data_IF_099024488104
#
_entry.id   IF_099024488104
#
_cell.length_a   1.000
_cell.length_b   1.000
_cell.length_c   1.000
_cell.angle_alpha   90.00
_cell.angle_beta   90.00
_cell.angle_gamma   90.00
#
_symmetry.space_group_name_H-M   'P 1'
#
loop_
_entity.id
_entity.type
_entity.pdbx_description
1 polymer ?
#
# COMPACT_ATOMS: atom_id res chain seq x y z
N UNK A 1 -10.64 26.29 -24.73
CA UNK A 1 -10.10 27.29 -25.39
C UNK A 1 -10.67 28.67 -25.11
N UNK A 2 -9.67 29.35 -25.06
CA UNK A 2 -10.01 30.54 -23.83
C UNK A 2 -10.25 31.83 -24.76
N UNK A 3 -11.15 32.94 -24.50
CA UNK A 3 -12.11 34.22 -25.40
C UNK A 3 -11.24 34.73 -26.28
N UNK A 4 -9.96 34.74 -25.45
CA UNK A 4 -8.40 35.83 -26.30
C UNK A 4 -7.79 34.72 -27.74
N UNK A 5 -7.67 33.88 -27.38
CA UNK A 5 -7.22 32.61 -28.78
C UNK A 5 -8.35 32.81 -29.24
N UNK A 6 -9.27 32.51 -29.47
CA UNK A 6 -10.56 32.29 -30.42
C UNK A 6 -10.92 34.09 -31.32
N UNK A 7 -10.66 34.91 -30.32
CA UNK A 7 -10.56 36.72 -30.82
C UNK A 7 -9.43 36.67 -31.98
N UNK A 8 -8.04 35.99 -31.68
CA UNK A 8 -7.10 35.72 -32.47
C UNK A 8 -7.08 35.05 -33.36
N UNK A 9 -7.79 33.61 -33.31
CA UNK A 9 -8.59 33.09 -34.50
C UNK A 9 -9.25 34.07 -35.61
N UNK A 10 -10.07 34.44 -34.85
CA UNK A 10 -11.17 35.70 -35.80
C UNK A 10 -10.21 36.56 -36.63
N UNK A 11 -8.94 37.05 -35.95
CA UNK A 11 -8.64 37.93 -36.38
C UNK A 11 -7.61 37.53 -37.85
N UNK A 12 -7.11 36.43 -37.58
CA UNK A 12 -6.44 35.82 -38.08
C UNK A 12 -7.67 35.03 -39.82
N UNK A 13 -8.33 34.61 -39.73
CA UNK A 13 -9.33 34.10 -40.38
C UNK A 13 -9.98 35.16 -41.99
N UNK A 14 -9.83 36.70 -40.82
CA UNK A 14 -10.90 38.15 -41.47
C UNK A 14 -9.44 38.25 -42.50
N UNK A 15 -8.20 38.24 -41.44
CA UNK A 15 -6.61 38.95 -42.29
C UNK A 15 -6.76 37.53 -43.78
N UNK A 16 -7.07 36.75 -43.52
CA UNK A 16 -6.86 35.51 -44.41
C UNK A 16 -7.90 36.04 -45.65
N UNK A 17 -8.93 36.34 -45.53
CA UNK A 17 -9.50 36.71 -46.12
C UNK A 17 -9.81 38.11 -46.88
N UNK A 18 -8.90 38.81 -46.40
CA UNK A 18 -8.80 40.05 -47.14
C UNK A 18 -7.83 40.03 -48.00
N UNK A 19 -7.13 39.10 -48.39
CA UNK A 19 -6.02 39.03 -48.91
C UNK A 19 -4.25 39.49 -48.66
N UNK A 20 -4.66 40.27 -47.79
CA UNK A 20 -3.37 41.35 -47.34
C UNK A 20 -2.87 40.26 -46.16
N UNK A 21 -1.43 39.86 -47.47
CA UNK A 21 -0.34 39.25 -46.92
C UNK A 21 0.75 39.33 -45.67
N UNK A 22 0.80 40.83 -45.33
CA UNK A 22 1.03 41.52 -44.01
C UNK A 22 0.38 41.30 -43.32
N UNK A 23 -1.36 41.87 -42.78
CA UNK A 23 -2.02 41.91 -41.93
C UNK A 23 -2.10 40.30 -41.50
N UNK A 24 -1.70 39.33 -42.65
CA UNK A 24 -2.61 37.69 -42.32
C UNK A 24 -0.93 37.37 -41.61
N UNK A 25 0.23 37.68 -42.00
CA UNK A 25 1.50 37.32 -41.43
C UNK A 25 1.52 37.78 -39.72
N UNK A 26 1.14 38.86 -39.74
CA UNK A 26 0.99 39.57 -38.24
C UNK A 26 -0.09 38.69 -37.54
N UNK A 27 -1.51 38.66 -38.01
CA UNK A 27 -2.25 37.92 -37.00
C UNK A 27 -2.11 36.55 -37.14
N UNK A 28 -1.77 35.93 -37.94
CA UNK A 28 -0.58 34.45 -37.90
C UNK A 28 0.43 34.50 -36.46
N UNK A 29 1.72 35.29 -36.31
CA UNK A 29 1.98 35.71 -35.42
C UNK A 29 1.68 35.81 -33.81
N UNK A 30 0.47 36.29 -33.98
CA UNK A 30 -0.10 36.91 -32.76
C UNK A 30 -0.86 35.78 -32.22
N UNK A 31 -1.90 35.03 -33.02
CA UNK A 31 -2.17 33.67 -32.48
C UNK A 31 -1.20 32.46 -32.41
N UNK A 32 -0.12 32.38 -32.49
CA UNK A 32 0.95 31.67 -32.32
C UNK A 32 1.49 32.04 -30.85
N UNK A 33 1.79 33.10 -30.56
CA UNK A 33 1.85 33.77 -29.64
C UNK A 33 1.44 33.54 -28.39
N UNK A 34 -0.68 33.99 -28.69
CA UNK A 34 -1.56 33.80 -27.71
C UNK A 34 -1.83 32.56 -27.43
N UNK A 35 -1.32 31.74 -28.35
CA UNK A 35 -1.70 30.24 -28.10
C UNK A 35 -0.49 29.73 -27.33
N UNK A 36 0.75 29.82 -27.10
CA UNK A 36 1.81 30.23 -26.68
C UNK A 36 2.33 30.24 -25.05
N UNK A 37 1.64 31.54 -24.78
CA UNK A 37 1.27 32.03 -23.91
C UNK A 37 0.37 31.51 -22.46
N UNK A 38 -0.86 31.13 -22.82
CA UNK A 38 -1.62 30.35 -22.01
C UNK A 38 -1.41 28.69 -21.82
N UNK A 39 -0.74 28.33 -22.98
CA UNK A 39 0.20 26.88 -22.62
C UNK A 39 1.32 26.68 -21.53
N UNK A 40 1.84 28.10 -21.68
CA UNK A 40 3.23 28.23 -20.87
C UNK A 40 2.62 28.01 -19.48
N UNK A 41 1.67 29.25 -19.33
CA UNK A 41 0.48 29.25 -17.87
C UNK A 41 -0.03 27.75 -17.43
N UNK A 42 0.17 27.25 -17.89
CA UNK A 42 -0.95 25.96 -17.75
C UNK A 42 0.61 25.12 -17.14
N UNK A 43 1.65 24.85 -18.01
CA UNK A 43 2.42 24.29 -17.35
C UNK A 43 3.09 24.37 -16.80
N UNK A 44 3.70 25.44 -16.14
CA UNK A 44 4.13 26.42 -14.82
C UNK A 44 2.88 25.89 -13.60
N UNK A 45 1.30 25.99 -13.85
CA UNK A 45 0.65 25.81 -13.00
C UNK A 45 0.74 24.36 -12.41
N UNK A 46 0.96 23.24 -13.25
CA UNK A 46 1.23 21.73 -13.11
C UNK A 46 2.14 21.52 -12.53
N UNK A 47 3.48 22.01 -13.12
CA UNK A 47 4.77 21.65 -12.47
C UNK A 47 4.64 22.26 -11.22
N UNK A 48 4.07 23.53 -10.47
CA UNK A 48 3.93 23.85 -9.23
C UNK A 48 3.67 22.84 -8.06
N UNK A 49 2.42 21.68 -8.53
CA UNK A 49 2.32 20.78 -7.55
C UNK A 49 3.13 19.79 -7.70
N UNK A 50 4.32 19.82 -8.40
CA UNK A 50 5.79 18.88 -8.13
C UNK A 50 6.67 19.57 -7.25
N UNK A 51 6.76 21.02 -6.97
CA UNK A 51 7.76 21.88 -6.43
C UNK A 51 8.11 20.97 -4.94
N UNK A 52 6.59 21.06 -4.32
CA UNK A 52 6.76 20.28 -2.37
C UNK A 52 6.66 18.66 -2.65
N UNK A 53 7.71 18.25 -2.40
CA UNK A 53 7.95 17.02 -2.57
C UNK A 53 7.27 16.33 -1.46
N UNK A 54 7.02 17.30 -0.45
CA UNK A 54 6.50 16.92 1.33
C UNK A 54 4.96 16.73 1.28
N UNK A 55 4.11 17.08 0.33
CA UNK A 55 2.74 17.46 -0.51
C UNK A 55 2.56 16.36 -1.33
N UNK A 56 2.21 14.97 -0.74
CA UNK A 56 1.66 13.70 -1.60
C UNK A 56 0.11 13.97 -2.22
N UNK A 57 -0.51 14.86 -1.72
CA UNK A 57 -1.98 15.25 -2.05
C UNK A 57 -2.03 16.37 -3.20
N UNK A 58 -0.95 17.37 -3.23
CA UNK A 58 -0.54 18.34 -4.48
C UNK A 58 0.07 17.59 -5.41
N UNK A 59 1.12 16.90 -5.21
CA UNK A 59 1.49 15.86 -6.32
C UNK A 59 0.43 15.04 -7.23
N UNK A 60 -0.06 14.26 -6.28
CA UNK A 60 -1.58 13.43 -7.22
C UNK A 60 -2.37 14.29 -7.94
N UNK A 61 -2.95 15.91 -6.92
CA UNK A 61 -3.32 16.56 -7.80
C UNK A 61 -2.73 16.85 -9.60
N UNK A 62 -1.51 17.20 -9.42
CA UNK A 62 -0.65 16.95 -10.60
C UNK A 62 -1.10 16.49 -11.62
N UNK A 63 -0.47 15.12 -11.17
CA UNK A 63 -0.90 13.66 -11.74
C UNK A 63 -2.20 13.58 -12.36
N UNK A 64 -3.45 14.12 -11.44
CA UNK A 64 -4.86 13.23 -12.08
C UNK A 64 -5.02 14.86 -13.29
N UNK A 65 -4.27 15.82 -12.87
CA UNK A 65 -4.19 17.01 -14.39
C UNK A 65 -3.54 16.00 -15.27
N UNK A 66 -2.34 15.97 -15.18
CA UNK A 66 -1.93 15.05 -16.26
C UNK A 66 -2.70 14.14 -17.42
N UNK A 67 -2.75 13.49 -16.39
CA UNK A 67 -3.58 11.85 -16.88
C UNK A 67 -4.99 12.34 -17.01
N UNK A 68 -5.53 13.50 -16.90
CA UNK A 68 -7.16 13.89 -17.31
C UNK A 68 -7.97 12.74 -16.50
N UNK A 69 -7.30 12.19 -15.30
CA UNK A 69 -7.79 11.46 -14.41
C UNK A 69 -9.28 12.00 -13.98
N UNK A 70 -10.19 11.14 -14.09
CA UNK A 70 -12.08 11.28 -13.45
C UNK A 70 -12.15 10.61 -12.44
N UNK A 71 -12.35 10.77 -10.61
CA UNK A 71 -12.59 9.65 -10.24
C UNK A 71 -14.13 9.19 -10.23
N UNK A 72 -14.39 8.14 -10.77
CA UNK A 72 -15.61 7.43 -10.59
C UNK A 72 -16.27 7.86 -9.41
N UNK A 73 -17.12 8.59 -9.46
CA UNK A 73 -17.92 8.45 -7.84
C UNK A 73 -18.93 7.35 -8.43
N UNK A 74 -18.65 5.90 -7.41
CA UNK A 74 -19.42 5.47 -7.67
C UNK A 74 -20.37 4.89 -6.47
N UNK A 75 -22.22 5.41 -6.80
CA UNK A 75 -22.63 4.71 -5.48
C UNK A 75 -22.88 3.63 -5.72
N UNK A 76 -23.34 2.65 -4.58
CA UNK A 76 -22.88 0.85 -4.90
C UNK A 76 -24.95 0.84 -5.17
N UNK A 77 -24.97 0.06 -5.58
CA UNK A 77 -26.27 -0.02 -6.81
C UNK A 77 -27.25 -0.45 -5.40
N UNK A 78 -27.84 0.31 -5.54
CA UNK A 78 -29.03 0.57 -3.75
C UNK A 78 -29.81 -0.63 -3.98
N UNK A 79 -29.56 -1.94 -5.09
CA UNK A 79 -30.34 -3.19 -4.81
C UNK A 79 -30.78 -3.75 -3.82
N UNK A 80 -29.81 -4.52 -2.83
CA UNK A 80 -29.98 -5.17 -1.89
C UNK A 80 -29.77 -4.85 -0.92
N UNK A 81 -31.15 -4.46 -0.18
CA UNK A 81 -31.39 -4.31 1.09
C UNK A 81 -30.42 -5.15 2.21
N UNK A 82 -30.10 -6.01 1.87
CA UNK A 82 -29.84 -6.93 2.89
C UNK A 82 -28.10 -7.08 3.36
N UNK A 83 -27.63 -6.49 1.94
CA UNK A 83 -26.34 -6.16 2.23
C UNK A 83 -25.49 -5.71 2.94
N UNK A 84 -25.92 -4.92 4.13
CA UNK A 84 -25.30 -4.37 4.89
C UNK A 84 -25.37 -5.43 6.00
N UNK A 85 -26.25 -6.12 6.22
CA UNK A 85 -26.25 -7.29 7.14
C UNK A 85 -25.43 -8.36 7.16
N UNK A 86 -25.60 -8.56 5.74
CA UNK A 86 -24.94 -10.02 5.17
C UNK A 86 -23.34 -9.45 5.30
N UNK A 87 -22.92 -8.07 5.18
CA UNK A 87 -21.52 -7.67 5.18
C UNK A 87 -21.11 -7.52 6.47
N UNK A 88 -22.06 -7.35 7.44
CA UNK A 88 -21.94 -7.21 8.76
C UNK A 88 -21.92 -8.73 9.48
N UNK A 89 -22.48 -9.65 9.25
CA UNK A 89 -22.32 -11.16 9.41
C UNK A 89 -20.62 -11.92 9.28
N UNK A 90 -20.40 -11.21 7.67
CA UNK A 90 -19.34 -11.76 6.92
C UNK A 90 -18.66 -11.36 7.35
N UNK A 91 -18.21 -9.80 8.34
CA UNK A 91 -16.66 -9.42 8.84
C UNK A 91 -17.10 -9.81 10.34
N UNK A 92 -18.11 -9.94 10.74
CA UNK A 92 -17.75 -9.98 12.58
C UNK A 92 -18.15 -11.80 12.53
N UNK A 93 -17.74 -12.63 11.60
CA UNK A 93 -17.42 -14.66 11.54
C UNK A 93 -16.38 -14.21 12.49
N UNK A 94 -15.11 -13.39 12.92
CA UNK A 94 -13.91 -13.67 13.23
C UNK A 94 -14.05 -13.62 14.65
N UNK A 95 -15.18 -12.99 15.30
CA UNK A 95 -15.04 -12.60 16.63
C UNK A 95 -15.93 -14.03 17.13
N UNK A 96 -16.49 -14.78 16.54
CA UNK A 96 -17.08 -15.48 17.42
C UNK A 96 -15.95 -17.06 17.02
N UNK A 97 -15.91 -17.06 18.51
CA UNK A 97 -14.58 -18.06 19.02
C UNK A 97 -13.19 -17.83 18.81
N UNK A 98 -13.02 -16.45 19.75
CA UNK A 98 -11.54 -16.44 19.92
C UNK A 98 -10.92 -17.44 21.61
N UNK A 99 -10.76 -18.24 20.85
CA UNK A 99 -9.53 -19.08 21.91
C UNK A 99 -8.73 -19.01 22.68
N UNK A 100 -9.16 -18.13 23.96
CA UNK A 100 -7.74 -17.93 24.81
C UNK A 100 -7.09 -19.07 25.04
N UNK A 101 -6.02 -19.01 23.61
CA UNK A 101 -4.69 -19.57 24.32
C UNK A 101 -3.92 -18.73 24.81
N UNK A 102 -4.05 -17.35 25.45
CA UNK A 102 -2.47 -16.52 25.65
C UNK A 102 -2.04 -18.03 26.89
N UNK A 103 -0.95 -18.85 26.68
CA UNK A 103 -0.11 -19.55 27.61
C UNK A 103 0.31 -17.93 28.36
N UNK A 104 0.82 -17.91 29.70
CA UNK A 104 1.40 -16.97 30.72
C UNK A 104 2.80 -17.93 30.28
N UNK A 105 3.65 -16.36 30.31
CA UNK A 105 4.53 -16.61 29.73
C UNK A 105 5.47 -16.21 31.17
N UNK A 106 6.39 -17.86 31.33
CA UNK A 106 6.76 -18.19 32.30
C UNK A 106 7.99 -16.67 32.48
N UNK A 107 7.47 -15.83 33.84
CA UNK A 107 8.36 -14.81 34.37
C UNK A 107 9.94 -15.30 35.11
N UNK A 108 10.85 -14.90 34.30
CA UNK A 108 12.35 -14.82 34.51
C UNK A 108 13.12 -13.48 33.98
N UNK A 109 12.31 -12.77 33.40
CA UNK A 109 12.87 -11.37 33.26
C UNK A 109 11.87 -10.30 33.90
N UNK A 110 12.70 -9.24 34.64
CA UNK A 110 12.15 -8.01 35.18
C UNK A 110 11.82 -6.92 34.41
N UNK A 111 10.47 -7.31 33.81
CA UNK A 111 9.94 -6.15 32.73
C UNK A 111 9.75 -4.87 33.84
N UNK A 112 10.42 -3.62 33.41
CA UNK A 112 10.24 -2.09 33.97
C UNK A 112 8.42 -1.78 33.37
N UNK A 113 7.77 -1.87 34.90
CA UNK A 113 6.16 -1.41 33.87
C UNK A 113 6.10 -0.57 33.24
N UNK A 114 5.15 -0.55 31.74
CA UNK A 114 5.68 0.28 31.00
C UNK A 114 4.43 1.60 31.97
N UNK A 115 5.27 3.11 31.73
CA UNK A 115 4.38 4.21 32.90
C UNK A 115 4.51 5.18 31.58
N UNK A 116 3.75 5.83 31.37
CA UNK A 116 3.05 7.21 30.06
C UNK A 116 3.38 8.27 31.44
N UNK A 117 4.02 9.48 30.63
CA UNK A 117 4.32 10.87 31.22
C UNK A 117 3.03 11.49 30.72
N UNK A 118 2.44 12.95 30.82
CA UNK A 118 1.66 13.57 30.43
C UNK A 118 1.92 14.20 29.23
N UNK A 119 3.19 14.23 29.41
CA UNK A 119 3.96 15.20 28.33
C UNK A 119 4.27 14.18 26.79
N UNK A 120 4.47 12.99 27.03
CA UNK A 120 4.01 11.56 25.93
C UNK A 120 2.62 11.82 25.46
N UNK A 121 1.71 11.91 26.05
CA UNK A 121 0.84 11.60 25.68
C UNK A 121 0.11 13.30 25.27
N UNK A 122 0.32 14.14 25.65
CA UNK A 122 -0.13 15.65 25.14
C UNK A 122 0.69 15.33 23.73
N UNK A 123 1.77 14.85 23.67
CA UNK A 123 2.39 15.21 22.17
C UNK A 123 1.71 14.11 21.21
N UNK A 124 1.39 12.87 21.79
CA UNK A 124 0.88 11.74 21.00
C UNK A 124 -0.94 12.82 20.41
N UNK A 125 -1.54 13.49 21.53
CA UNK A 125 -2.83 13.80 20.95
C UNK A 125 -2.94 15.24 19.91
N UNK A 126 -1.66 16.05 20.28
CA UNK A 126 -1.07 17.15 19.18
C UNK A 126 -0.98 16.65 17.90
N UNK A 127 -0.26 15.66 17.66
CA UNK A 127 -0.09 14.89 16.18
C UNK A 127 -0.89 14.82 15.36
N UNK A 128 -2.35 14.19 16.02
CA UNK A 128 -3.10 13.50 15.56
C UNK A 128 -3.82 14.77 14.43
N UNK A 129 -3.56 13.71 13.12
CA UNK A 129 -4.13 14.51 12.00
C UNK A 129 -5.52 14.96 11.97
N UNK A 130 -6.11 16.12 12.08
CA UNK A 130 -7.44 16.61 11.89
C UNK A 130 -8.54 16.27 11.18
N UNK A 131 -8.00 16.02 9.85
CA UNK A 131 -8.85 15.39 8.28
C UNK A 131 -9.20 14.42 8.82
N UNK A 132 -8.71 13.38 9.38
CA UNK A 132 -9.04 11.88 9.54
C UNK A 132 -10.42 11.65 9.95
N UNK A 133 -10.88 10.43 9.90
CA UNK A 133 -12.39 9.91 10.31
C UNK A 133 -12.23 9.87 11.87
N UNK A 134 -13.57 10.03 12.48
CA UNK A 134 -13.66 9.50 14.30
C UNK A 134 -13.81 8.05 13.97
N UNK A 135 -13.90 7.34 15.37
CA UNK A 135 -13.90 6.35 15.10
C UNK A 135 -15.53 5.96 15.98
N UNK A 136 -16.33 4.77 16.63
CA UNK A 136 -17.76 4.80 17.13
C UNK A 136 -18.27 6.09 18.36
N UNK A 137 -16.97 6.03 18.89
CA UNK A 137 -17.15 7.13 20.11
C UNK A 137 -17.65 8.50 19.69
N UNK A 138 -17.61 8.78 18.53
CA UNK A 138 -17.25 10.15 17.59
C UNK A 138 -16.87 11.33 18.01
N UNK A 139 -16.13 11.18 18.61
CA UNK A 139 -15.07 11.98 19.21
C UNK A 139 -13.95 12.40 17.73
N UNK A 140 -13.93 13.79 17.49
CA UNK A 140 -13.38 14.14 16.01
C UNK A 140 -12.04 14.50 16.45
N UNK A 141 -10.92 14.08 16.01
CA UNK A 141 -9.30 14.35 16.04
C UNK A 141 -9.38 15.94 16.27
N UNK A 142 -9.98 16.56 15.36
CA UNK A 142 -9.68 18.39 15.92
C UNK A 142 -9.96 18.71 17.50
N UNK A 143 -10.63 17.95 18.07
CA UNK A 143 -10.72 18.14 19.47
C UNK A 143 -10.07 17.80 20.21
N UNK A 144 -9.47 16.65 20.04
CA UNK A 144 -8.50 15.80 20.60
C UNK A 144 -7.41 16.49 20.49
N UNK A 145 -7.03 17.55 19.05
CA UNK A 145 -5.62 18.26 19.05
C UNK A 145 -5.74 19.53 19.74
N UNK A 146 -6.96 20.17 19.34
CA UNK A 146 -7.52 21.33 20.15
C UNK A 146 -7.01 21.46 21.73
N UNK A 147 -7.43 20.58 22.34
CA UNK A 147 -7.89 20.65 23.70
C UNK A 147 -6.85 19.47 24.36
N UNK A 148 -5.84 19.50 23.74
CA UNK A 148 -4.41 18.56 24.15
C UNK A 148 -3.79 18.79 25.71
N UNK A 149 -4.15 20.34 25.88
CA UNK A 149 -3.35 20.19 26.96
C UNK A 149 -4.48 20.33 28.67
N UNK A 150 -5.92 20.33 28.22
CA UNK A 150 -7.09 20.06 28.89
C UNK A 150 -6.61 18.33 29.11
N UNK A 151 -7.02 17.67 28.08
CA UNK A 151 -7.37 16.40 27.93
C UNK A 151 -5.68 15.57 28.37
N UNK A 152 -4.84 15.91 28.41
CA UNK A 152 -3.35 15.35 28.65
C UNK A 152 -3.47 14.26 29.55
N UNK A 153 -3.62 14.82 30.99
CA UNK A 153 -3.04 14.34 31.91
C UNK A 153 -4.60 13.20 32.51
N UNK A 154 -5.28 13.58 31.99
CA UNK A 154 -6.84 12.85 32.41
C UNK A 154 -6.32 11.43 32.01
N UNK A 155 -5.81 11.42 30.01
CA UNK A 155 -5.72 10.55 29.14
C UNK A 155 -4.33 9.79 30.06
N UNK A 156 -3.47 10.41 30.16
CA UNK A 156 -2.23 9.58 31.13
C UNK A 156 -2.68 9.01 32.36
N UNK A 157 -3.67 9.13 33.24
CA UNK A 157 -3.96 8.45 34.66
C UNK A 157 -5.44 7.46 33.62
N UNK A 158 -6.16 7.48 32.74
CA UNK A 158 -6.66 6.45 32.03
C UNK A 158 -5.67 5.49 31.38
N UNK A 159 -4.47 6.03 31.26
CA UNK A 159 -3.93 4.50 30.24
C UNK A 159 -3.01 3.90 31.33
N UNK A 160 -2.07 4.74 32.20
CA UNK A 160 -1.57 4.44 33.46
C UNK A 160 -2.51 3.02 34.14
N UNK A 161 -3.78 3.74 34.15
CA UNK A 161 -4.47 2.54 35.20
C UNK A 161 -5.05 1.49 34.61
N UNK A 162 -4.82 1.63 33.04
CA UNK A 162 -5.45 0.73 32.01
C UNK A 162 -3.99 -0.65 31.92
N UNK A 163 -3.10 -0.05 31.99
CA UNK A 163 -1.74 -0.62 31.95
C UNK A 163 -1.31 -2.02 33.14
N UNK A 164 -1.57 -0.67 34.28
CA UNK A 164 -1.16 -1.28 36.18
C UNK A 164 -2.26 -2.81 36.13
N UNK A 165 -3.47 -2.87 35.76
CA UNK A 165 -4.96 -3.49 35.58
C UNK A 165 -5.09 -4.46 34.43
N UNK A 166 -3.73 -4.23 33.58
CA UNK A 166 -3.43 -5.30 32.34
C UNK A 166 -5.07 -5.02 31.36
N UNK A 167 -5.73 -4.03 31.86
CA UNK A 167 -7.22 -3.55 31.40
C UNK A 167 -7.73 -3.03 30.05
N UNK A 168 -7.64 -3.01 29.11
CA UNK A 168 -8.32 -1.68 27.64
C UNK A 168 -9.74 -1.15 28.30
N UNK A 169 -10.18 -0.21 28.85
CA UNK A 169 -11.73 -0.10 28.85
C UNK A 169 -12.46 -0.33 27.51
N UNK A 170 -13.61 -0.86 27.51
CA UNK A 170 -14.05 -1.40 26.91
C UNK A 170 -15.13 -0.61 25.83
N UNK A 171 -14.88 0.59 25.80
CA UNK A 171 -15.15 1.63 25.51
C UNK A 171 -14.20 2.01 23.83
N UNK A 172 -12.94 1.67 24.41
CA UNK A 172 -11.65 1.64 23.47
C UNK A 172 -11.50 0.36 22.96
N UNK A 173 -11.67 -0.65 22.77
CA UNK A 173 -11.60 -1.99 21.85
C UNK A 173 -13.17 -1.96 21.32
N UNK A 174 -13.94 -0.88 21.09
CA UNK A 174 -15.18 -0.92 20.19
C UNK A 174 -14.45 -0.54 19.02
N UNK A 175 -14.85 -1.31 17.46
CA UNK A 175 -14.77 -0.72 16.52
C UNK A 175 -15.66 -0.49 15.08
N UNK A 176 -15.62 0.35 14.33
CA UNK A 176 -16.95 0.70 13.43
C UNK A 176 -16.11 -0.02 11.64
N UNK A 177 -16.93 -1.12 11.35
CA UNK A 177 -15.90 -1.70 10.04
C UNK A 177 -16.62 -0.46 8.95
N UNK A 178 -16.02 -0.26 8.02
CA UNK A 178 -16.14 0.27 6.87
C UNK A 178 -15.80 -0.47 5.74
N UNK A 179 -16.61 -0.95 4.99
CA UNK A 179 -16.66 -1.99 3.81
C UNK A 179 -16.22 -0.83 2.87
N UNK A 180 -15.03 -1.29 1.88
CA UNK A 180 -14.50 -0.13 0.83
C UNK A 180 -14.68 -1.34 -0.30
N UNK A 181 -14.78 -1.30 -1.47
CA UNK A 181 -14.76 -1.70 -2.28
C UNK A 181 -13.34 -1.87 -2.92
N UNK A 182 -12.83 -2.70 -3.26
CA UNK A 182 -11.36 -3.04 -4.17
C UNK A 182 -11.53 -2.28 -5.65
N UNK A 183 -12.49 -2.88 -6.52
CA UNK A 183 -12.84 -2.60 -7.77
C UNK A 183 -14.30 -1.82 -8.13
N UNK A 184 -14.02 -1.55 -9.42
CA UNK A 184 -15.54 -1.06 -9.54
C UNK A 184 -17.03 -2.07 -9.92
N UNK A 185 -16.54 -3.41 -9.73
CA UNK A 185 -17.38 -4.51 -9.95
C UNK A 185 -17.68 -5.58 -8.82
N UNK A 186 -17.48 -4.99 -7.56
CA UNK A 186 -17.11 -5.93 -6.26
C UNK A 186 -18.95 -6.27 -6.07
N UNK A 187 -18.36 -7.51 -6.17
CA UNK A 187 -19.84 -8.64 -6.03
C UNK A 187 -19.58 -9.49 -4.91
N UNK A 188 -18.66 -9.92 -4.64
CA UNK A 188 -18.51 -11.14 -3.63
C UNK A 188 -18.20 -9.69 -2.50
N UNK A 189 -18.26 -10.98 -1.28
CA UNK A 189 -17.68 -10.37 0.31
C UNK A 189 -16.42 -10.50 0.24
N UNK A 190 -15.55 -11.22 -0.34
CA UNK A 190 -14.20 -10.76 -0.41
C UNK A 190 -13.87 -9.64 -1.38
N UNK A 191 -14.87 -8.99 -2.31
CA UNK A 191 -14.46 -7.70 -3.17
C UNK A 191 -14.48 -6.41 -2.27
N UNK A 192 -14.96 -6.63 -0.78
CA UNK A 192 -14.39 -5.37 0.45
C UNK A 192 -13.42 -5.51 1.01
N UNK A 193 -12.97 -4.19 1.15
CA UNK A 193 -11.56 -3.89 2.50
C UNK A 193 -12.72 -3.59 3.42
N UNK A 194 -11.59 -4.65 4.39
CA UNK A 194 -12.31 -4.28 5.98
C UNK A 194 -11.36 -3.31 6.34
N UNK A 195 -12.11 -1.79 6.36
CA UNK A 195 -11.38 -0.67 7.09
C UNK A 195 -12.04 -0.39 8.56
N UNK A 196 -10.85 -0.49 9.59
CA UNK A 196 -11.46 -0.50 10.83
C UNK A 196 -11.34 0.32 11.50
N UNK A 197 -12.06 1.18 11.91
CA UNK A 197 -12.07 3.15 12.59
C UNK A 197 -12.24 2.45 13.89
N UNK A 198 -11.24 2.63 14.59
CA UNK A 198 -11.21 2.09 16.08
C UNK A 198 -11.40 3.94 16.86
N UNK A 199 -11.53 3.77 18.29
CA UNK A 199 -11.15 5.43 18.91
C UNK A 199 -9.72 5.68 18.80
N UNK A 200 -9.89 7.32 18.18
CA UNK A 200 -8.31 7.48 18.49
C UNK A 200 -7.84 7.97 19.30
N UNK A 201 -8.50 8.04 20.47
CA UNK A 201 -7.33 7.79 21.73
C UNK A 201 -7.17 6.20 22.11
N UNK A 202 -7.61 5.40 21.38
CA UNK A 202 -7.24 3.77 21.61
C UNK A 202 -6.10 3.57 20.82
N UNK A 203 -6.03 4.29 19.29
CA UNK A 203 -4.74 4.59 18.53
C UNK A 203 -3.60 5.43 19.06
N UNK A 204 -4.11 6.28 19.81
CA UNK A 204 -2.72 7.42 20.67
C UNK A 204 -1.98 6.26 21.70
N UNK A 205 -2.92 5.42 21.97
CA UNK A 205 -2.45 4.42 23.36
C UNK A 205 -1.59 3.70 22.80
N UNK A 206 -2.30 2.83 21.78
CA UNK A 206 -1.32 1.77 21.12
C UNK A 206 0.01 2.50 20.65
N UNK A 207 -0.20 3.62 20.33
CA UNK A 207 1.51 4.28 19.26
C UNK A 207 2.56 4.86 20.59
N UNK A 208 2.14 5.03 22.05
CA UNK A 208 2.56 5.09 23.18
C UNK A 208 3.20 3.58 23.59
N UNK A 209 2.55 2.97 23.49
CA UNK A 209 2.86 1.10 23.57
C UNK A 209 3.86 0.90 23.12
N UNK A 210 3.91 0.82 21.73
CA UNK A 210 4.26 0.30 20.39
C UNK A 210 6.01 1.29 20.44
N UNK A 211 5.95 2.59 20.99
CA UNK A 211 7.61 3.18 21.56
C UNK A 211 8.23 2.13 22.31
N UNK A 212 7.07 1.85 23.42
CA UNK A 212 8.22 0.73 24.57
C UNK A 212 8.31 -0.38 23.98
N UNK A 213 7.80 -1.50 22.84
CA UNK A 213 8.01 -2.04 22.49
C UNK A 213 8.63 -2.38 21.58
N UNK A 214 9.21 -1.44 20.93
CA UNK A 214 9.79 -1.00 19.94
C UNK A 214 11.58 -1.23 20.61
N UNK A 215 11.58 -0.31 21.50
CA UNK A 215 12.41 -0.07 22.37
C UNK A 215 13.32 -1.99 22.99
N UNK A 216 12.62 -2.42 23.02
CA UNK A 216 12.71 -3.97 23.51
C UNK A 216 13.18 -4.84 22.38
N UNK A 217 13.32 -4.19 21.36
CA UNK A 217 13.44 -5.14 20.20
C UNK A 217 15.11 -5.19 19.98
N UNK A 218 15.81 -5.87 19.37
CA UNK A 218 17.26 -5.55 19.11
C UNK A 218 17.04 -4.34 18.31
N UNK A 219 18.50 -3.53 18.14
CA UNK A 219 18.71 -2.39 17.16
C UNK A 219 18.76 -2.82 16.07
N UNK A 220 18.73 -4.17 15.98
CA UNK A 220 18.86 -4.68 14.24
C UNK A 220 17.44 -5.15 13.75
N UNK A 221 16.73 -4.82 13.35
CA UNK A 221 15.53 -5.43 12.30
C UNK A 221 16.50 -6.24 11.11
N UNK A 222 15.67 -7.27 10.54
CA UNK A 222 16.22 -7.81 9.24
C UNK A 222 16.34 -6.73 8.26
N UNK A 223 17.38 -6.44 7.44
CA UNK A 223 17.43 -5.68 6.14
C UNK A 223 16.76 -5.98 5.28
N UNK A 224 16.06 -6.95 4.89
CA UNK A 224 15.25 -7.21 4.02
C UNK A 224 13.62 -6.80 4.18
N UNK A 225 13.34 -6.60 5.63
CA UNK A 225 12.07 -6.44 5.79
C UNK A 225 11.37 -4.46 5.54
N UNK A 226 11.19 -4.89 4.86
CA UNK A 226 10.94 -3.27 3.97
C UNK A 226 9.89 -2.70 4.61
N UNK A 227 8.71 -3.05 4.97
CA UNK A 227 7.53 -3.01 5.93
C UNK A 227 7.29 -2.29 6.96
N UNK A 228 6.84 -1.18 6.64
CA UNK A 228 6.39 -0.65 8.65
C UNK A 228 8.14 0.01 9.06
N UNK A 229 9.19 -0.21 8.40
CA UNK A 229 10.53 0.54 8.93
C UNK A 229 10.31 2.04 8.32
N UNK A 230 10.78 3.32 8.70
CA UNK A 230 11.10 4.50 8.47
C UNK A 230 12.42 3.94 7.70
N UNK A 231 12.44 5.18 6.31
CA UNK A 231 13.30 4.96 5.45
C UNK A 231 13.22 3.83 4.27
N UNK A 232 12.14 3.28 4.09
CA UNK A 232 11.54 1.95 3.93
C UNK A 232 10.43 1.98 3.01
N UNK A 233 10.36 1.30 1.46
CA UNK A 233 9.39 1.78 0.43
C UNK A 233 8.95 -0.12 0.01
N UNK A 234 7.98 0.06 -0.36
CA UNK A 234 7.46 -1.29 -1.49
C UNK A 234 8.63 -1.19 -2.73
N UNK A 235 9.03 0.40 -3.54
CA UNK A 235 9.46 0.52 -3.92
C UNK A 235 11.41 -0.25 -4.18
N UNK A 236 11.38 -0.11 -3.09
CA UNK A 236 12.73 -0.76 -2.47
C UNK A 236 12.93 -2.08 -2.33
N UNK A 237 11.75 -2.76 -1.75
CA UNK A 237 11.46 -4.16 -1.79
C UNK A 237 11.21 -4.94 -3.41
N UNK A 238 10.78 -3.96 -3.75
CA UNK A 238 10.74 -4.75 -5.61
C UNK A 238 12.11 -4.61 -6.50
N UNK A 239 12.97 -3.31 -6.27
CA UNK A 239 14.13 -2.91 -6.55
C UNK A 239 15.11 -4.36 -5.74
N UNK A 240 15.00 -4.76 -4.73
CA UNK A 240 15.56 -5.82 -4.14
C UNK A 240 15.81 -6.93 -5.14
N UNK A 241 14.46 -7.19 -5.00
CA UNK A 241 13.85 -8.15 -5.91
C UNK A 241 14.25 -8.56 -7.43
N UNK A 242 13.94 -7.40 -7.93
CA UNK A 242 14.62 -7.67 -9.27
C UNK A 242 15.80 -7.06 -9.67
N UNK A 243 16.18 -6.36 -8.64
CA UNK A 243 17.84 -5.62 -9.45
C UNK A 243 18.06 -7.21 -9.57
N UNK A 244 19.05 -8.28 -8.81
CA UNK A 244 19.55 -8.95 -8.80
C UNK A 244 18.95 -10.17 -9.72
N UNK A 245 18.23 -10.31 -10.15
CA UNK A 245 16.94 -10.95 -10.59
C UNK A 245 17.58 -10.74 -12.49
N UNK A 246 17.77 -9.60 -12.42
CA UNK A 246 18.22 -8.83 -14.13
C UNK A 246 19.40 -9.05 -13.85
N UNK A 247 20.71 -9.11 -13.69
CA UNK A 247 21.84 -9.40 -12.89
C UNK A 247 22.63 -10.45 -13.60
N UNK A 248 21.65 -11.41 -12.79
CA UNK A 248 21.47 -12.78 -13.17
C UNK A 248 21.26 -13.44 -14.50
N UNK A 249 20.60 -12.79 -15.18
CA UNK A 249 19.61 -13.11 -16.56
C UNK A 249 20.85 -12.45 -17.81
N UNK A 250 21.76 -11.85 -17.29
CA UNK A 250 22.72 -10.97 -18.51
C UNK A 250 23.95 -12.13 -18.44
N UNK A 251 23.88 -13.03 -17.68
CA UNK A 251 24.78 -14.47 -17.61
C UNK A 251 24.04 -15.25 -18.74
N UNK A 252 24.66 -15.82 -19.40
CA UNK A 252 24.57 -16.60 -20.90
C UNK A 252 24.04 -18.02 -19.89
N UNK A 253 23.43 -18.67 -20.33
CA UNK A 253 22.81 -19.98 -19.94
C UNK A 253 22.54 -20.12 -18.37
N UNK A 254 21.75 -18.86 -18.25
CA UNK A 254 20.90 -18.82 -17.05
C UNK A 254 19.26 -18.52 -17.24
N UNK A 255 18.64 -19.16 -16.25
CA UNK A 255 17.38 -18.30 -15.59
C UNK A 255 17.10 -18.20 -14.14
N UNK A 256 15.87 -17.74 -13.89
CA UNK A 256 15.54 -17.31 -12.95
C UNK A 256 14.13 -17.63 -12.49
N UNK A 257 13.77 -17.93 -11.15
CA UNK A 257 12.51 -18.64 -10.53
C UNK A 257 12.24 -17.21 -9.57
N UNK A 258 11.20 -17.43 -8.92
CA UNK A 258 11.02 -16.06 -8.35
C UNK A 258 8.95 -16.73 -7.57
N UNK A 259 9.44 -17.14 -6.42
CA UNK A 259 8.32 -17.74 -5.35
C UNK A 259 7.67 -16.71 -5.20
N UNK A 260 6.30 -16.15 -4.73
CA UNK A 260 5.94 -15.44 -4.20
C UNK A 260 4.94 -16.16 -3.69
N UNK A 261 5.48 -16.17 -2.12
CA UNK A 261 4.55 -17.21 -1.23
C UNK A 261 3.86 -16.43 0.06
N UNK A 262 2.25 -16.59 0.46
CA UNK A 262 1.24 -16.44 1.24
C UNK A 262 1.42 -16.88 2.26
N UNK A 263 1.54 -16.42 3.43
CA UNK A 263 1.42 -16.68 5.23
C UNK A 263 0.24 -16.67 5.67
N UNK A 264 -0.07 -17.75 6.57
CA UNK A 264 -1.41 -17.75 7.20
C UNK A 264 -0.74 -17.03 8.30
N UNK A 265 -1.89 -16.20 8.99
CA UNK A 265 -1.73 -15.51 10.57
C UNK A 265 -0.85 -14.90 10.76
N UNK A 266 0.52 -14.64 10.03
CA UNK A 266 1.18 -13.25 10.15
C UNK A 266 0.73 -12.45 9.36
N UNK A 267 -0.12 -11.46 9.70
CA UNK A 267 -0.54 -9.82 8.89
C UNK A 267 -0.10 -10.19 7.49
N UNK A 268 -0.31 -10.57 6.37
CA UNK A 268 -0.26 -10.42 4.51
C UNK A 268 1.16 -9.91 4.51
N UNK A 269 2.10 -11.10 4.53
CA UNK A 269 3.25 -10.63 4.45
C UNK A 269 3.69 -11.67 3.02
N UNK A 270 3.65 -11.50 1.56
CA UNK A 270 4.20 -11.93 0.98
C UNK A 270 5.81 -11.41 0.65
N UNK A 271 6.42 -12.75 0.76
CA UNK A 271 7.97 -12.52 0.62
C UNK A 271 8.34 -13.32 -0.58
N UNK A 272 8.99 -12.75 -1.17
CA UNK A 272 9.93 -13.63 -2.73
C UNK A 272 10.65 -14.10 -2.35
N UNK A 273 10.67 -15.31 -3.07
CA UNK A 273 12.11 -15.78 -2.86
C UNK A 273 12.85 -16.22 -4.86
N UNK A 274 13.53 -15.39 -4.39
CA UNK A 274 14.67 -15.56 -5.96
C UNK A 274 15.72 -16.40 -6.13
N UNK A 275 15.22 -17.52 -7.09
CA UNK A 275 15.74 -18.52 -7.48
C UNK A 275 16.85 -18.30 -8.74
N UNK A 276 18.11 -18.29 -8.41
CA UNK A 276 19.30 -18.36 -9.36
C UNK A 276 19.58 -19.32 -9.91
N UNK A 277 19.05 -19.87 -11.18
CA UNK A 277 19.52 -21.18 -11.75
C UNK A 277 20.57 -20.43 -13.04
N UNK A 278 22.08 -21.51 -12.57
CA UNK A 278 23.25 -22.10 -13.63
C UNK A 278 22.98 -23.65 -14.00
N UNK A 279 23.41 -23.36 -15.59
CA UNK A 279 23.45 -24.80 -15.92
C UNK A 279 22.25 -25.62 -15.91
N UNK A 280 20.97 -25.53 -15.68
CA UNK A 280 19.61 -26.02 -15.04
C UNK A 280 19.83 -26.92 -13.98
N UNK A 281 20.74 -26.27 -12.91
CA UNK A 281 21.23 -27.11 -11.68
C UNK A 281 19.84 -25.94 -10.31
N UNK A 282 19.03 -26.93 -10.14
CA UNK A 282 18.12 -26.31 -9.32
C UNK A 282 18.10 -26.67 -7.60
N UNK A 283 19.15 -27.44 -7.20
CA UNK A 283 19.25 -28.12 -6.17
C UNK A 283 19.42 -26.84 -5.11
N UNK A 284 19.97 -25.76 -4.70
CA UNK A 284 19.70 -24.86 -4.18
C UNK A 284 18.53 -23.93 -4.20
N UNK A 285 18.16 -23.72 -4.57
CA UNK A 285 16.43 -23.19 -4.97
C UNK A 285 15.32 -23.97 -3.89
N UNK A 286 15.48 -25.75 -4.41
CA UNK A 286 14.44 -26.39 -4.05
C UNK A 286 15.16 -26.78 -2.07
N UNK A 287 16.47 -26.83 -1.68
CA UNK A 287 16.44 -26.81 -0.60
C UNK A 287 15.80 -25.28 0.31
N UNK A 288 16.67 -24.53 -0.49
CA UNK A 288 15.60 -23.31 0.65
C UNK A 288 14.35 -23.27 0.59
N UNK A 289 13.35 -23.91 -0.56
CA UNK A 289 11.83 -24.02 -0.08
C UNK A 289 11.61 -24.94 0.85
N UNK A 290 12.47 -25.91 0.59
CA UNK A 290 12.32 -27.24 1.87
C UNK A 290 12.63 -26.06 3.51
N UNK A 291 13.90 -25.76 3.63
CA UNK A 291 14.40 -25.45 4.91
C UNK A 291 13.40 -24.42 4.63
N UNK A 292 12.61 -23.13 4.39
CA UNK A 292 11.48 -22.05 4.56
C UNK A 292 10.15 -22.86 5.12
N UNK A 293 9.96 -24.03 4.70
CA UNK A 293 8.69 -24.69 4.27
C UNK A 293 8.90 -25.42 5.74
N UNK A 294 10.37 -26.00 6.50
CA UNK A 294 10.74 -26.61 7.99
C UNK A 294 10.48 -25.15 9.07
N UNK A 295 11.22 -24.28 8.62
CA UNK A 295 10.99 -22.98 9.56
C UNK A 295 9.95 -22.76 9.88
N UNK A 296 8.83 -22.42 8.76
CA UNK A 296 7.29 -21.84 8.86
C UNK A 296 6.75 -22.77 10.44
N UNK A 297 6.84 -23.93 9.75
CA UNK A 297 6.08 -24.93 10.73
C UNK A 297 6.59 -25.12 12.07
N UNK A 298 8.03 -24.70 12.48
CA UNK A 298 8.56 -24.77 13.54
C UNK A 298 8.19 -23.19 13.99
N UNK A 299 7.56 -22.31 13.88
CA UNK A 299 7.45 -21.07 14.26
C UNK A 299 5.95 -20.82 13.68
N UNK A 300 4.88 -22.05 13.99
CA UNK A 300 3.04 -21.90 14.02
C UNK A 300 2.94 -21.21 13.04
N UNK A 301 3.90 -21.17 11.80
CA UNK A 301 3.27 -19.97 10.49
C UNK A 301 2.86 -21.31 9.35
N UNK A 302 1.82 -21.27 8.76
CA UNK A 302 1.19 -21.79 7.81
C UNK A 302 1.41 -21.52 6.63
N UNK A 303 2.20 -22.23 5.48
CA UNK A 303 2.02 -21.38 4.20
C UNK A 303 1.23 -21.99 3.02
N UNK A 304 0.22 -21.58 2.30
CA UNK A 304 -0.43 -21.59 1.35
C UNK A 304 -0.30 -21.78 0.51
N UNK A 305 0.08 -23.12 -0.66
CA UNK A 305 0.46 -23.24 -1.43
C UNK A 305 -0.49 -23.03 -2.47
N UNK A 306 -1.85 -22.99 -2.13
CA UNK A 306 -3.15 -22.75 -3.30
C UNK A 306 -2.69 -21.15 -3.77
N UNK A 307 -2.09 -20.48 -2.37
CA UNK A 307 -2.09 -18.70 -3.29
C UNK A 307 -0.58 -18.36 -2.99
N UNK A 308 0.36 -18.88 -2.94
CA UNK A 308 1.57 -19.26 -3.36
C UNK A 308 1.84 -18.92 -5.10
N UNK A 309 2.32 -18.39 -5.65
CA UNK A 309 3.06 -18.52 -7.47
C UNK A 309 4.28 -18.60 -7.04
N UNK A 310 4.50 -19.37 -8.29
CA UNK A 310 5.86 -19.49 -8.88
C UNK A 310 5.80 -18.69 -10.53
N UNK A 311 6.71 -17.86 -10.22
CA UNK A 311 7.13 -17.05 -11.58
C UNK A 311 8.27 -17.30 -12.67
N UNK A 312 8.48 -18.11 -13.91
CA UNK A 312 9.64 -17.73 -14.13
C UNK A 312 10.66 -17.02 -15.42
N UNK A 313 11.57 -16.93 -14.98
CA UNK A 313 11.33 -15.93 -16.49
C UNK A 313 13.36 -16.99 -17.02
N UNK A 314 13.03 -17.39 -18.41
CA UNK A 314 13.99 -18.01 -19.15
C UNK A 314 14.05 -17.48 -20.28
N UNK A 315 15.17 -16.83 -20.90
CA UNK A 315 15.58 -16.32 -22.31
C UNK A 315 16.53 -17.42 -22.52
N UNK A 316 16.70 -18.61 -22.90
CA UNK A 316 17.38 -19.63 -23.13
C UNK A 316 16.53 -20.51 -24.51
N UNK A 317 17.55 -20.33 -25.53
CA UNK A 317 17.29 -20.82 -26.89
C UNK A 317 16.92 -22.08 -27.46
N UNK A 318 16.70 -23.34 -26.25
CA UNK A 318 16.66 -24.32 -26.07
C UNK A 318 16.33 -25.00 -24.92
N UNK A 319 15.43 -24.31 -24.28
CA UNK A 319 14.24 -24.58 -23.04
C UNK A 319 13.21 -25.69 -23.58
N UNK A 320 13.72 -26.66 -23.41
CA UNK A 320 12.68 -28.10 -23.52
C UNK A 320 12.35 -28.59 -22.51
N UNK A 321 13.28 -28.43 -21.60
CA UNK A 321 12.89 -29.22 -19.89
C UNK A 321 11.47 -28.86 -19.83
N UNK A 322 10.57 -29.59 -19.75
CA UNK A 322 9.57 -29.27 -18.52
C UNK A 322 9.68 -28.99 -17.42
N UNK A 323 9.81 -28.40 -16.97
CA UNK A 323 9.99 -27.52 -15.45
C UNK A 323 9.67 -28.32 -14.21
N UNK A 324 10.31 -29.09 -13.16
CA UNK A 324 9.48 -29.94 -12.65
C UNK A 324 9.03 -28.82 -11.38
N UNK A 325 7.60 -29.32 -11.21
CA UNK A 325 6.45 -28.74 -10.12
C UNK A 325 6.70 -28.38 -8.66
N UNK A 326 6.89 -27.76 -7.91
CA UNK A 326 7.32 -27.19 -6.43
C UNK A 326 5.94 -27.83 -5.57
N UNK A 327 6.56 -28.68 -4.95
CA UNK A 327 5.39 -28.89 -3.80
C UNK A 327 5.71 -28.03 -2.51
N UNK A 328 5.18 -27.39 -2.03
CA UNK A 328 4.81 -26.84 -0.52
C UNK A 328 3.90 -27.83 0.30
N UNK A 329 4.19 -28.31 1.12
CA UNK A 329 2.86 -29.34 2.31
C UNK A 329 2.69 -30.28 1.23
N UNK A 330 2.55 -30.90 -0.14
CA UNK A 330 2.22 -31.81 -0.84
C UNK A 330 1.27 -31.47 -1.34
N UNK A 331 0.91 -30.14 -1.65
CA UNK A 331 0.41 -29.43 -2.71
C UNK A 331 1.25 -28.64 -3.70
N UNK A 332 0.55 -28.63 -5.29
CA UNK A 332 1.28 -28.13 -6.13
C UNK A 332 1.51 -26.57 -6.09
N UNK A 333 2.86 -25.88 -6.40
CA UNK A 333 2.49 -24.51 -6.32
C UNK A 333 2.33 -24.01 -7.71
N UNK A 334 1.20 -23.33 -8.46
CA UNK A 334 0.51 -23.34 -9.76
C UNK A 334 1.82 -21.88 -10.18
N UNK A 335 2.62 -22.54 -11.04
CA UNK A 335 2.99 -21.31 -11.98
C UNK A 335 2.20 -20.36 -12.76
N UNK A 336 2.81 -19.54 -12.82
CA UNK A 336 2.53 -18.22 -13.70
C UNK A 336 3.18 -17.66 -14.50
N UNK A 337 2.29 -17.02 -15.62
CA UNK A 337 3.06 -16.16 -16.83
C UNK A 337 3.39 -14.68 -16.45
N UNK A 338 2.04 -14.03 -15.63
CA UNK A 338 2.94 -13.08 -14.70
C UNK A 338 2.07 -12.99 -12.92
N UNK A 339 2.08 -11.97 -12.61
CA UNK A 339 2.14 -11.78 -10.81
C UNK A 339 2.13 -10.97 -10.58
N UNK A 340 1.34 -10.24 -9.76
CA UNK A 340 1.41 -8.69 -8.91
C UNK A 340 2.15 -8.88 -7.63
N UNK A 341 2.85 -8.19 -7.88
CA UNK A 341 4.04 -8.22 -6.61
C UNK A 341 3.90 -6.64 -6.30
N UNK A 342 3.36 -5.96 -5.10
CA UNK A 342 3.12 -4.29 -3.90
C UNK A 342 2.97 -3.84 -5.15
N UNK A 343 2.00 -4.02 -6.47
CA UNK A 343 1.47 -2.96 -6.76
C UNK A 343 1.87 -3.16 -7.86
N UNK A 344 3.06 -3.47 -8.90
CA UNK A 344 4.03 -3.91 -9.97
C UNK A 344 3.68 -5.29 -10.29
N UNK A 345 3.47 -5.62 -11.66
CA UNK A 345 3.24 -6.52 -12.48
C UNK A 345 4.80 -7.20 -13.33
N UNK A 346 5.00 -8.00 -12.69
CA UNK A 346 6.51 -9.03 -13.26
C UNK A 346 5.97 -10.48 -14.09
N UNK A 347 5.99 -10.16 -15.27
CA UNK A 347 5.80 -10.65 -15.84
C UNK A 347 7.11 -11.79 -16.52
N UNK A 348 6.87 -12.91 -16.84
CA UNK A 348 7.86 -13.45 -17.47
C UNK A 348 8.67 -13.77 -18.91
N UNK A 349 7.73 -12.90 -19.60
CA UNK A 349 8.81 -12.06 -20.47
C UNK A 349 9.33 -10.95 -20.10
N UNK A 350 9.47 -10.46 -18.79
CA UNK A 350 9.97 -8.92 -18.18
C UNK A 350 9.32 -7.62 -19.21
N UNK A 351 8.51 -7.73 -20.34
CA UNK A 351 7.53 -6.71 -20.62
C UNK A 351 6.99 -5.77 -19.31
N UNK A 352 7.01 -4.69 -19.57
CA UNK A 352 5.81 -3.17 -18.89
C UNK A 352 4.46 -3.09 -19.53
N UNK A 353 3.74 -4.17 -20.36
CA UNK A 353 2.44 -3.89 -20.47
C UNK A 353 1.79 -3.54 -19.87
N UNK A 354 1.34 -4.46 -19.42
CA UNK A 354 0.51 -4.88 -18.24
C UNK A 354 0.51 -3.68 -16.89
N UNK A 355 1.45 -2.95 -16.89
CA UNK A 355 1.82 -1.76 -15.93
C UNK A 355 1.65 -0.87 -16.31
N UNK A 356 1.75 -0.13 -17.59
CA UNK A 356 1.52 0.99 -18.51
C UNK A 356 -0.51 1.04 -19.09
N UNK A 357 -0.78 -0.15 -19.82
CA UNK A 357 -1.88 -0.33 -20.13
C UNK A 357 -2.95 0.27 -18.68
N UNK A 358 -3.18 -0.02 -17.85
CA UNK A 358 -4.10 0.48 -16.80
C UNK A 358 -3.79 1.77 -15.95
N UNK A 359 -2.65 2.85 -16.68
CA UNK A 359 -2.39 3.94 -16.32
C UNK A 359 -3.86 4.95 -17.54
#
# INVERSE_FOLDING_TARGET
MNSEVRLLLKARDAAFKSGDTEDYSRARTNLKWGIRKPKHAHKLHIEEHFHNNSDPRQMWKGTQTITDYKPSIQSLPTSNAFLPDELNHFFARFDKGVIQHTRNADSSTVVHPISLSPTEVHSALSRVDPSKSAGPDGIRRRVLRTYADQLAQVFTDIFNLSLSQATVPTCLKTTTIIPVPKHSSAERMNDFRHVALTPIVMKCFEKLVLSHLIACLPPTLDPHQFAYRPNRSTEDAISTAIHPALTHLDTSNTNIRMLFIDLSSAFNTVVPVVGRISNNDESAYREEIQSLSAWCSMNNLTLKATKTKELMVDFRKSSSSRHSPIYISGSEVKHVSSFKFLGVHISEDLSWHQNTSTL
#
